data_IF_545550458109
#
_entry.id   IF_545550458109
#
_cell.length_a   1.000
_cell.length_b   1.000
_cell.length_c   1.000
_cell.angle_alpha   90.00
_cell.angle_beta   90.00
_cell.angle_gamma   90.00
#
_symmetry.space_group_name_H-M   'P 1'
#
loop_
_entity.id
_entity.type
_entity.pdbx_description
1 polymer ?
#
# COMPACT_ATOMS: atom_id res chain seq x y z
N UNK A 1 18.49 -67.11 -15.05
CA UNK A 1 19.17 -65.11 -15.13
C UNK A 1 17.90 -64.04 -15.98
N UNK A 2 16.96 -64.90 -16.37
CA UNK A 2 15.75 -63.77 -16.62
C UNK A 2 14.76 -63.61 -15.61
N UNK A 3 14.75 -64.53 -14.41
CA UNK A 3 13.59 -63.97 -13.67
C UNK A 3 14.43 -62.98 -12.58
N UNK A 4 15.45 -62.70 -12.39
CA UNK A 4 16.09 -61.27 -11.46
C UNK A 4 15.73 -59.87 -12.37
N UNK A 5 15.80 -60.08 -13.55
CA UNK A 5 15.96 -58.36 -14.36
C UNK A 5 14.55 -58.23 -14.51
N UNK A 6 13.34 -58.88 -14.81
CA UNK A 6 11.87 -58.38 -14.33
C UNK A 6 11.68 -57.93 -13.21
N UNK A 7 12.11 -57.98 -12.19
CA UNK A 7 12.21 -57.81 -10.72
C UNK A 7 12.16 -56.58 -10.44
N UNK A 8 13.77 -56.25 -10.98
CA UNK A 8 14.57 -54.81 -10.69
C UNK A 8 13.27 -53.50 -11.27
N UNK A 9 13.09 -54.19 -13.12
CA UNK A 9 12.24 -53.39 -14.02
C UNK A 9 10.43 -52.99 -13.00
N UNK A 10 10.33 -53.79 -12.83
CA UNK A 10 9.00 -53.96 -12.00
C UNK A 10 9.23 -53.34 -10.46
N UNK A 11 10.17 -52.92 -9.93
CA UNK A 11 10.74 -51.94 -8.57
C UNK A 11 10.93 -50.82 -9.02
N UNK A 12 11.90 -50.41 -10.47
CA UNK A 12 11.80 -48.87 -10.59
C UNK A 12 10.71 -48.63 -11.20
N UNK A 13 9.79 -48.84 -11.85
CA UNK A 13 8.80 -48.26 -12.33
C UNK A 13 7.60 -48.03 -11.51
N UNK A 14 7.66 -49.25 -10.41
CA UNK A 14 6.57 -48.62 -9.43
C UNK A 14 7.15 -47.60 -8.19
N UNK A 15 8.59 -47.39 -7.79
CA UNK A 15 9.65 -46.29 -7.22
C UNK A 15 8.94 -44.73 -8.50
N UNK A 16 9.00 -44.98 -9.78
CA UNK A 16 8.91 -43.78 -10.30
C UNK A 16 7.43 -43.32 -10.41
N UNK A 17 6.59 -44.41 -10.36
CA UNK A 17 5.06 -43.81 -10.06
C UNK A 17 4.85 -43.03 -9.03
N UNK A 18 5.08 -43.69 -7.54
CA UNK A 18 5.06 -43.47 -6.42
C UNK A 18 5.51 -41.96 -5.99
N UNK A 19 6.73 -42.05 -6.99
CA UNK A 19 7.23 -40.53 -6.77
C UNK A 19 6.72 -39.14 -7.38
N UNK A 20 6.13 -39.85 -8.76
CA UNK A 20 5.57 -39.03 -9.69
C UNK A 20 4.04 -38.70 -9.39
N UNK A 21 3.14 -39.82 -8.54
CA UNK A 21 2.23 -39.16 -7.64
C UNK A 21 2.13 -38.45 -6.16
N UNK A 22 3.55 -38.49 -5.61
CA UNK A 22 3.60 -37.68 -4.43
C UNK A 22 3.93 -36.53 -4.98
N UNK A 23 4.66 -35.94 -6.10
CA UNK A 23 5.00 -34.85 -6.68
C UNK A 23 3.77 -34.32 -7.01
N UNK A 24 3.18 -35.06 -7.89
CA UNK A 24 1.36 -34.67 -8.64
C UNK A 24 0.70 -34.05 -7.51
N UNK A 25 0.53 -35.02 -6.28
CA UNK A 25 -0.29 -34.27 -5.23
C UNK A 25 0.73 -32.86 -4.29
N UNK A 26 1.51 -33.02 -4.20
CA UNK A 26 2.68 -32.16 -3.59
C UNK A 26 2.00 -30.70 -4.48
N UNK A 27 2.07 -30.89 -5.78
CA UNK A 27 2.26 -29.57 -6.47
C UNK A 27 0.64 -29.27 -6.39
N UNK A 28 -0.31 -30.07 -6.57
CA UNK A 28 -1.80 -30.09 -6.55
C UNK A 28 -2.18 -28.80 -4.95
N UNK A 29 -1.19 -29.53 -4.14
CA UNK A 29 -1.87 -29.18 -2.51
C UNK A 29 -1.42 -27.88 -2.49
N UNK A 30 0.17 -27.40 -3.41
CA UNK A 30 0.48 -25.96 -3.25
C UNK A 30 -0.08 -25.11 -3.82
N UNK A 31 -0.89 -25.54 -5.26
CA UNK A 31 -1.62 -24.94 -6.09
C UNK A 31 -3.03 -24.33 -4.95
N UNK A 32 -3.56 -25.27 -4.55
CA UNK A 32 -4.79 -24.74 -3.71
C UNK A 32 -4.47 -23.87 -2.19
N UNK A 33 -3.52 -24.42 -2.44
CA UNK A 33 -3.13 -22.88 -0.90
C UNK A 33 -2.40 -22.01 -1.25
N UNK A 34 -1.74 -21.69 -2.49
CA UNK A 34 -1.71 -20.69 -2.76
C UNK A 34 -2.78 -20.18 -3.66
N UNK A 35 -3.68 -20.79 -4.10
CA UNK A 35 -4.80 -19.71 -4.49
C UNK A 35 -5.68 -19.90 -3.45
N UNK A 36 -6.11 -20.27 -2.47
CA UNK A 36 -6.57 -19.67 -1.15
C UNK A 36 -5.86 -18.09 -0.82
N UNK A 37 -4.62 -18.53 -0.89
CA UNK A 37 -4.09 -17.30 0.13
C UNK A 37 -3.82 -16.04 -0.43
N UNK A 38 -4.42 -16.28 -1.87
CA UNK A 38 -4.36 -14.99 -3.30
C UNK A 38 -5.54 -14.20 -3.00
N UNK A 39 -6.70 -15.53 -2.76
CA UNK A 39 -7.52 -15.05 -2.89
C UNK A 39 -8.46 -14.17 -1.12
N UNK A 40 -7.49 -14.86 -0.65
CA UNK A 40 -7.56 -14.14 1.05
C UNK A 40 -6.93 -12.92 1.21
N UNK A 41 -5.71 -12.82 0.64
CA UNK A 41 -4.67 -11.90 0.65
C UNK A 41 -5.38 -10.55 -0.54
N UNK A 42 -5.68 -10.40 -1.71
CA UNK A 42 -5.84 -9.50 -2.39
C UNK A 42 -7.40 -10.25 -3.36
N UNK A 43 -7.97 -10.47 -3.22
CA UNK A 43 -9.37 -11.19 -3.72
C UNK A 43 -10.26 -9.61 -2.96
N UNK A 44 -11.07 -9.09 -3.99
CA UNK A 44 -12.14 -8.19 -3.22
C UNK A 44 -13.27 -8.91 -2.44
N UNK A 45 -13.26 -8.57 -1.05
CA UNK A 45 -13.89 -9.06 0.07
C UNK A 45 -13.19 -9.91 0.76
N UNK A 46 -12.08 -10.44 0.27
CA UNK A 46 -11.37 -11.39 1.23
C UNK A 46 -10.93 -11.28 2.58
N UNK A 47 -10.11 -11.87 3.35
CA UNK A 47 -10.66 -11.86 5.04
C UNK A 47 -8.51 -11.39 5.04
N UNK A 48 -7.80 -11.25 4.18
CA UNK A 48 -6.85 -10.66 4.53
C UNK A 48 -6.45 -9.25 5.66
N UNK A 49 -7.82 -8.05 5.68
CA UNK A 49 -7.47 -7.64 6.29
C UNK A 49 -7.93 -7.63 8.17
N UNK A 50 -8.50 -8.92 8.52
CA UNK A 50 -8.23 -9.35 10.04
C UNK A 50 -7.12 -10.04 10.24
N UNK A 51 -5.56 -9.26 10.31
CA UNK A 51 -4.69 -9.39 10.80
C UNK A 51 -4.60 -10.39 12.90
N UNK A 52 -4.47 -11.44 12.40
CA UNK A 52 -4.09 -12.27 13.65
C UNK A 52 -2.80 -12.75 13.60
N UNK A 53 -2.04 -12.66 14.72
CA UNK A 53 -0.38 -13.29 14.31
C UNK A 53 -0.47 -14.02 15.48
N UNK A 54 0.74 -14.96 15.88
CA UNK A 54 0.97 -15.77 16.83
C UNK A 54 1.13 -15.31 17.96
N UNK A 55 0.96 -15.97 18.81
CA UNK A 55 1.02 -15.75 20.29
C UNK A 55 2.58 -14.83 20.85
N UNK A 56 3.73 -15.75 20.09
CA UNK A 56 4.93 -15.60 20.39
C UNK A 56 5.04 -14.05 19.44
N UNK A 57 4.90 -13.77 18.65
CA UNK A 57 4.85 -12.93 17.50
C UNK A 57 4.20 -11.75 18.16
N UNK A 58 2.83 -11.80 18.83
CA UNK A 58 1.95 -10.57 19.19
C UNK A 58 3.16 -10.64 20.72
N UNK A 59 3.29 -11.48 21.64
CA UNK A 59 3.94 -11.51 22.77
C UNK A 59 5.73 -9.95 22.34
N UNK A 60 5.92 -10.33 21.08
CA UNK A 60 7.22 -9.46 21.09
C UNK A 60 6.86 -7.89 20.57
N UNK A 61 5.50 -7.75 19.55
CA UNK A 61 5.01 -7.11 19.53
C UNK A 61 4.50 -5.74 20.54
N UNK A 62 4.08 -6.77 21.49
CA UNK A 62 3.72 -5.97 23.01
C UNK A 62 4.65 -5.50 23.71
N UNK A 63 5.62 -6.39 23.79
CA UNK A 63 6.64 -5.33 24.48
C UNK A 63 7.88 -4.18 23.65
N UNK A 64 7.46 -4.10 22.56
CA UNK A 64 7.96 -2.95 22.20
C UNK A 64 6.96 -1.65 22.23
N UNK A 65 5.73 -1.84 22.49
CA UNK A 65 4.52 -0.62 22.53
C UNK A 65 4.73 0.12 23.85
N UNK A 66 4.72 1.28 23.90
CA UNK A 66 5.09 2.30 24.49
C UNK A 66 3.42 2.66 25.29
N UNK A 67 2.99 2.39 26.32
CA UNK A 67 1.58 2.52 26.52
C UNK A 67 1.39 3.88 26.93
N UNK A 68 2.72 4.97 26.96
CA UNK A 68 2.51 6.74 26.73
C UNK A 68 1.85 6.73 25.38
N UNK A 69 2.46 5.87 24.32
CA UNK A 69 2.47 6.76 22.63
C UNK A 69 1.27 5.88 22.61
N UNK A 70 0.88 4.74 23.29
CA UNK A 70 -0.69 3.90 22.94
C UNK A 70 -1.56 4.74 23.25
N UNK A 71 -1.83 5.60 24.44
CA UNK A 71 -2.43 6.80 24.99
C UNK A 71 -2.52 7.66 24.75
N UNK A 72 -1.16 8.43 23.80
CA UNK A 72 -1.12 9.69 22.97
C UNK A 72 -2.05 9.36 21.15
N UNK A 73 -2.04 8.11 20.98
CA UNK A 73 -2.70 7.92 19.59
C UNK A 73 -3.93 7.89 19.86
N UNK A 74 -4.32 7.16 20.70
CA UNK A 74 -6.32 6.98 21.07
C UNK A 74 -6.70 8.31 21.15
N UNK A 75 -6.36 9.09 22.06
CA UNK A 75 -6.65 10.66 22.57
C UNK A 75 -6.48 10.94 20.64
N UNK A 76 -5.40 10.79 20.49
CA UNK A 76 -5.30 11.67 19.28
C UNK A 76 -6.42 11.72 18.12
N UNK A 77 -6.46 10.44 17.88
CA UNK A 77 -7.38 9.45 16.94
C UNK A 77 -9.14 10.35 17.44
N UNK A 78 -9.00 10.33 18.29
CA UNK A 78 -10.38 10.28 18.87
C UNK A 78 -10.64 11.86 18.35
N UNK A 79 -9.88 12.74 19.06
CA UNK A 79 -9.95 14.06 18.54
C UNK A 79 -10.25 14.67 17.36
N UNK A 80 -9.50 14.02 16.34
CA UNK A 80 -9.12 14.31 14.96
C UNK A 80 -10.41 13.33 14.25
N UNK A 81 -10.75 12.23 14.67
CA UNK A 81 -11.83 11.73 13.89
C UNK A 81 -13.09 12.55 14.44
N UNK A 82 -13.10 13.16 15.65
CA UNK A 82 -14.42 14.34 15.74
C UNK A 82 -13.75 15.56 15.00
N UNK A 83 -13.36 16.36 14.68
CA UNK A 83 -13.11 17.32 13.86
C UNK A 83 -12.98 16.76 12.28
N UNK A 84 -12.83 15.30 11.45
CA UNK A 84 -13.24 15.57 10.83
C UNK A 84 -14.45 14.53 10.13
N UNK A 85 -15.31 14.35 11.09
CA UNK A 85 -16.91 13.96 11.07
C UNK A 85 -17.49 15.61 10.81
N UNK A 86 -16.97 17.08 11.64
CA UNK A 86 -17.57 17.80 12.13
C UNK A 86 -17.15 18.78 10.11
N UNK A 87 -15.92 18.18 10.11
CA UNK A 87 -15.40 18.84 8.54
C UNK A 87 -16.36 18.09 7.27
N UNK A 88 -16.38 17.06 7.03
CA UNK A 88 -17.27 16.31 6.37
C UNK A 88 -18.84 16.32 6.58
N UNK A 89 -19.51 17.76 6.98
CA UNK A 89 -20.50 17.57 7.59
C UNK A 89 -20.54 19.12 6.95
N UNK A 90 -19.50 20.32 7.18
CA UNK A 90 -19.47 21.33 6.67
C UNK A 90 -19.05 21.16 5.46
N UNK A 91 -18.05 20.83 4.82
CA UNK A 91 -17.54 20.58 3.24
C UNK A 91 -17.81 19.56 3.07
N UNK A 92 -19.24 18.51 2.71
CA UNK A 92 -19.41 17.15 1.88
C UNK A 92 -18.34 17.17 0.54
N UNK A 93 -18.34 15.83 0.12
CA UNK A 93 -17.46 15.43 -0.69
C UNK A 93 -17.92 15.58 -2.11
N UNK A 94 -17.61 16.03 -3.23
CA UNK A 94 -18.53 15.38 -4.44
C UNK A 94 -17.84 13.97 -5.03
N UNK A 95 -19.19 12.96 -5.22
CA UNK A 95 -18.63 12.04 -6.00
C UNK A 95 -18.47 12.16 -7.27
N UNK A 96 -16.89 11.58 -7.57
CA UNK A 96 -16.32 11.86 -8.81
C UNK A 96 -15.91 10.35 -9.39
N UNK A 97 -16.80 9.76 -10.43
CA UNK A 97 -15.95 8.50 -11.05
C UNK A 97 -14.95 8.72 -12.83
N UNK A 98 -13.86 8.06 -12.53
CA UNK A 98 -13.19 7.74 -13.61
C UNK A 98 -13.09 6.95 -14.21
N UNK A 99 -12.19 6.60 -15.61
CA UNK A 99 -12.26 5.70 -16.26
C UNK A 99 -10.99 5.00 -15.76
N UNK A 100 -10.17 3.74 -15.57
CA UNK A 100 -9.13 3.36 -15.17
C UNK A 100 -8.88 2.92 -17.04
N UNK A 101 -7.21 2.45 -17.17
CA UNK A 101 -6.65 2.35 -18.47
C UNK A 101 -6.99 1.12 -18.98
N UNK A 102 -7.84 0.06 -18.04
CA UNK A 102 -7.90 -1.10 -18.04
C UNK A 102 -10.00 -1.41 -17.77
N UNK A 103 -10.37 -0.60 -18.19
CA UNK A 103 -11.91 0.03 -18.00
C UNK A 103 -12.24 -0.05 -16.97
N UNK A 104 -12.05 -0.14 -15.56
CA UNK A 104 -12.69 -0.09 -14.50
C UNK A 104 -13.36 1.32 -14.35
N UNK A 105 -14.65 1.58 -13.67
CA UNK A 105 -15.41 2.37 -12.84
C UNK A 105 -14.92 2.97 -11.56
N UNK A 106 -13.24 3.94 -11.77
CA UNK A 106 -12.97 4.23 -10.49
C UNK A 106 -13.39 5.33 -9.41
N UNK A 107 -13.73 5.35 -8.32
CA UNK A 107 -14.58 6.16 -7.39
C UNK A 107 -13.49 6.95 -6.80
N UNK A 108 -13.71 8.34 -6.63
CA UNK A 108 -13.22 9.20 -5.76
C UNK A 108 -14.04 10.45 -5.09
N UNK A 109 -13.79 10.60 -3.60
CA UNK A 109 -14.21 12.14 -3.29
C UNK A 109 -13.59 13.19 -3.45
N UNK A 110 -14.06 14.12 -3.64
CA UNK A 110 -13.60 15.56 -3.98
C UNK A 110 -14.04 16.51 -3.30
N UNK A 111 -13.01 17.09 -2.39
CA UNK A 111 -13.51 17.96 -1.78
C UNK A 111 -12.82 19.23 -2.45
N UNK A 112 -13.97 19.94 -3.09
CA UNK A 112 -13.57 21.28 -3.88
C UNK A 112 -13.72 22.60 -2.66
N UNK A 113 -12.64 23.23 -2.67
CA UNK A 113 -12.13 24.31 -2.09
C UNK A 113 -11.92 25.49 -2.88
N UNK A 114 -13.51 26.11 -3.06
CA UNK A 114 -13.70 27.41 -3.66
C UNK A 114 -13.15 28.68 -3.43
N UNK A 115 -12.61 28.59 -1.86
CA UNK A 115 -11.87 29.71 -1.71
C UNK A 115 -10.31 29.80 -1.93
N UNK A 116 -10.33 28.79 -2.59
CA UNK A 116 -8.30 28.55 -2.75
C UNK A 116 -8.79 28.11 -4.26
N UNK A 117 -8.96 28.30 -5.20
CA UNK A 117 -9.47 28.15 -6.63
C UNK A 117 -8.17 28.42 -7.28
N UNK A 118 -7.96 30.01 -7.09
CA UNK A 118 -6.67 30.48 -7.86
C UNK A 118 -5.19 29.89 -7.00
N UNK A 119 -5.18 28.73 -6.25
CA UNK A 119 -3.80 28.62 -5.77
C UNK A 119 -3.44 27.71 -6.75
N UNK A 120 -3.95 26.86 -7.67
CA UNK A 120 -3.81 25.60 -8.15
C UNK A 120 -2.97 24.50 -7.68
N UNK A 121 -3.31 24.30 -5.89
CA UNK A 121 -2.70 23.36 -5.10
C UNK A 121 -3.59 22.17 -4.99
N UNK A 122 -3.34 20.93 -5.36
CA UNK A 122 -4.35 19.69 -5.38
C UNK A 122 -3.12 18.77 -4.63
N UNK A 123 -4.39 17.84 -4.20
CA UNK A 123 -3.61 16.67 -3.53
C UNK A 123 -4.68 15.44 -3.46
N UNK A 124 -3.61 14.27 -3.58
CA UNK A 124 -4.39 13.31 -4.20
C UNK A 124 -3.60 12.13 -2.46
N UNK A 125 -5.19 12.03 -1.84
CA UNK A 125 -4.64 11.62 -0.56
C UNK A 125 -5.50 9.48 -0.80
N UNK A 126 -4.25 9.06 -0.11
CA UNK A 126 -4.24 7.37 -0.98
C UNK A 126 -4.44 6.40 0.49
N UNK A 127 -5.31 6.24 0.24
CA UNK A 127 -5.89 5.06 1.34
C UNK A 127 -5.07 3.64 1.74
N UNK A 128 -4.63 3.12 2.81
CA UNK A 128 -4.36 1.76 2.86
C UNK A 128 -4.97 0.29 2.43
N UNK A 129 -4.23 -0.36 2.86
CA UNK A 129 -4.80 -2.22 2.40
C UNK A 129 -6.20 -2.19 3.22
N UNK A 130 -7.34 -2.41 1.92
CA UNK A 130 -8.89 -2.73 2.09
C UNK A 130 -9.56 -1.80 3.08
N UNK A 131 -8.60 -0.33 3.10
CA UNK A 131 -9.58 0.95 3.48
C UNK A 131 -10.06 1.06 2.51
N UNK A 132 -10.45 2.44 2.03
CA UNK A 132 -11.95 3.28 1.32
C UNK A 132 -11.24 4.78 1.45
N UNK A 133 -11.83 5.80 1.15
CA UNK A 133 -11.64 7.30 1.30
C UNK A 133 -11.99 7.64 2.06
N UNK A 134 -13.11 7.27 2.79
CA UNK A 134 -13.69 7.36 4.26
C UNK A 134 -12.10 7.47 5.59
N UNK A 135 -11.37 6.78 5.37
CA UNK A 135 -10.06 6.53 5.99
C UNK A 135 -9.08 7.51 5.42
N UNK A 136 -9.40 8.27 5.10
CA UNK A 136 -8.56 9.43 4.56
C UNK A 136 -9.47 11.07 4.72
N UNK A 137 -10.23 10.56 5.17
CA UNK A 137 -10.96 12.05 5.98
C UNK A 137 -10.27 13.48 6.64
N UNK A 138 -9.17 12.99 7.56
CA UNK A 138 -8.29 12.99 8.30
C UNK A 138 -7.43 14.42 7.44
N UNK A 139 -6.85 12.98 6.82
CA UNK A 139 -5.82 14.14 5.31
C UNK A 139 -6.43 15.04 4.96
N UNK A 140 -7.55 14.47 4.34
CA UNK A 140 -8.47 15.88 3.08
C UNK A 140 -8.76 16.54 3.97
N UNK A 141 -9.14 16.88 4.90
CA UNK A 141 -9.57 18.06 5.84
C UNK A 141 -8.21 18.64 5.80
N UNK A 142 -6.98 18.35 6.10
CA UNK A 142 -5.63 18.85 6.88
C UNK A 142 -5.56 19.70 5.37
N UNK A 143 -5.23 19.32 3.95
CA UNK A 143 -4.80 19.36 3.05
C UNK A 143 -5.61 20.78 2.58
N UNK A 144 -7.11 20.38 2.55
CA UNK A 144 -8.12 21.39 2.47
C UNK A 144 -8.40 22.77 3.11
N UNK A 145 -7.84 22.73 4.35
CA UNK A 145 -7.40 23.96 5.35
C UNK A 145 -6.34 24.42 5.14
N UNK A 146 -5.62 24.22 4.38
CA UNK A 146 -3.74 24.60 3.81
C UNK A 146 -4.35 25.52 2.48
N UNK A 147 -6.10 25.03 1.67
CA UNK A 147 -5.58 25.61 0.45
C UNK A 147 -5.75 24.63 -0.48
N UNK A 148 -5.74 23.64 -0.57
CA UNK A 148 -5.58 22.40 -1.26
C UNK A 148 -7.41 22.19 -1.71
N UNK A 149 -7.40 21.79 -3.25
CA UNK A 149 -8.14 20.96 -3.94
C UNK A 149 -7.80 19.60 -3.26
N UNK A 150 -8.75 18.84 -2.76
CA UNK A 150 -8.24 17.05 -2.73
C UNK A 150 -9.04 16.12 -3.08
N UNK A 151 -8.24 15.43 -3.60
CA UNK A 151 -9.10 14.16 -4.36
C UNK A 151 -8.99 12.46 -3.08
N UNK A 152 -9.70 12.13 -3.03
CA UNK A 152 -9.30 10.93 -2.05
C UNK A 152 -10.10 9.68 -3.16
N UNK A 153 -9.16 8.97 -3.89
CA UNK A 153 -9.87 8.06 -4.67
C UNK A 153 -9.77 6.37 -3.73
N UNK A 154 -10.88 5.99 -3.95
CA UNK A 154 -10.80 4.38 -3.05
C UNK A 154 -10.21 3.76 -4.54
N UNK A 155 -9.03 3.14 -4.23
CA UNK A 155 -8.48 2.13 -5.17
C UNK A 155 -8.80 1.10 -5.79
N UNK A 156 -8.55 0.26 -6.43
CA UNK A 156 -8.97 -0.72 -7.04
C UNK A 156 -9.47 -1.79 -6.67
N UNK A 157 -10.51 -2.39 -6.58
CA UNK A 157 -11.14 -3.45 -5.64
C UNK A 157 -11.31 -2.72 -4.26
N UNK A 158 -11.30 -1.74 -3.73
CA UNK A 158 -11.90 -1.34 -2.61
C UNK A 158 -13.09 0.16 -2.79
N UNK A 159 -13.81 0.08 -1.57
CA UNK A 159 -14.92 1.16 -1.56
C UNK A 159 -15.43 1.11 -2.91
N UNK A 160 -16.21 1.96 -3.14
CA UNK A 160 -17.30 2.15 -4.63
C UNK A 160 -16.18 1.96 -5.75
N UNK A 161 -15.01 1.59 -5.99
CA UNK A 161 -14.27 1.27 -7.19
C UNK A 161 -14.27 -0.08 -7.62
N UNK A 162 -14.62 -0.33 -8.78
CA UNK A 162 -14.11 -1.49 -9.56
C UNK A 162 -13.22 -2.29 -9.15
N UNK A 163 -13.14 -3.84 -10.07
CA UNK A 163 -11.87 -4.91 -9.67
C UNK A 163 -12.53 -5.85 -8.92
N UNK A 164 -11.71 -6.85 -8.86
CA UNK A 164 -11.42 -8.23 -8.54
C UNK A 164 -10.58 -8.41 -7.88
N UNK A 165 -9.74 -7.53 -7.80
CA UNK A 165 -8.58 -8.18 -7.18
C UNK A 165 -7.70 -6.39 -6.73
N UNK A 166 -7.05 -6.69 -5.12
CA UNK A 166 -6.58 -5.71 -5.10
C UNK A 166 -5.25 -4.95 -5.92
N UNK A 167 -4.35 -4.07 -6.24
CA UNK A 167 -3.54 -3.77 -6.97
C UNK A 167 -1.93 -3.88 -6.07
N UNK A 168 -2.28 -4.01 -4.63
CA UNK A 168 -0.86 -3.69 -4.17
C UNK A 168 -0.20 -2.93 -4.13
N UNK A 169 -0.86 -1.43 -4.73
CA UNK A 169 0.28 -0.33 -5.31
C UNK A 169 0.55 -0.34 -6.73
N UNK A 170 0.97 -1.62 -7.48
CA UNK A 170 1.22 -1.85 -8.83
C UNK A 170 -0.11 -1.32 -9.68
N UNK A 171 -1.15 -2.34 -10.27
CA UNK A 171 -1.57 -1.86 -10.61
C UNK A 171 -2.63 -0.16 -10.23
N UNK A 172 -2.85 -0.14 -9.08
CA UNK A 172 -2.81 1.38 -8.52
C UNK A 172 -2.45 2.41 -8.96
N UNK A 173 -0.87 2.48 -9.50
CA UNK A 173 -0.23 3.29 -9.73
C UNK A 173 -0.57 3.96 -11.01
N UNK A 174 -1.00 3.09 -11.91
CA UNK A 174 -1.96 3.58 -13.24
C UNK A 174 -3.04 3.98 -13.08
N UNK A 175 -3.59 3.84 -11.94
CA UNK A 175 -5.34 4.56 -11.56
C UNK A 175 -5.13 5.91 -11.01
N UNK A 176 -3.55 6.29 -10.57
CA UNK A 176 -3.28 7.12 -9.78
C UNK A 176 -3.05 8.23 -10.64
N UNK A 177 -2.68 7.87 -11.70
CA UNK A 177 -1.67 8.30 -13.42
C UNK A 177 -3.45 8.89 -13.89
N UNK A 178 -4.34 7.90 -13.83
CA UNK A 178 -5.63 8.86 -14.15
C UNK A 178 -6.63 9.55 -13.99
N UNK A 179 -6.05 9.73 -12.28
CA UNK A 179 -6.69 10.81 -11.35
C UNK A 179 -6.02 11.84 -11.56
N UNK A 180 -4.61 12.22 -11.92
CA UNK A 180 -3.37 12.95 -12.14
C UNK A 180 -3.90 13.60 -13.32
N UNK A 181 -4.69 12.73 -14.23
CA UNK A 181 -5.11 13.14 -15.71
C UNK A 181 -5.88 14.11 -15.47
N UNK A 182 -7.16 13.54 -14.76
CA UNK A 182 -8.29 14.32 -15.03
C UNK A 182 -7.94 15.37 -13.75
N UNK A 183 -7.16 15.45 -12.89
CA UNK A 183 -7.05 17.27 -12.27
C UNK A 183 -6.30 17.73 -13.01
N UNK A 184 -5.21 17.93 -14.18
CA UNK A 184 -4.90 18.02 -15.21
C UNK A 184 -6.20 18.81 -16.20
N UNK A 185 -6.61 18.06 -16.44
CA UNK A 185 -8.00 18.45 -17.04
C UNK A 185 -8.98 19.53 -16.51
N UNK A 186 -9.48 19.83 -15.20
CA UNK A 186 -9.74 20.24 -14.16
C UNK A 186 -9.01 22.18 -14.11
N UNK A 187 -7.79 21.45 -14.03
CA UNK A 187 -6.80 22.81 -13.73
C UNK A 187 -5.46 22.12 -14.35
N UNK A 188 -5.23 22.89 -15.43
CA UNK A 188 -3.82 22.92 -16.16
C UNK A 188 -2.83 23.22 -15.79
N UNK A 189 -3.03 24.06 -15.01
CA UNK A 189 -1.82 24.96 -13.96
C UNK A 189 -1.80 23.88 -12.32
N UNK A 190 -2.34 22.99 -12.30
CA UNK A 190 -2.58 22.29 -11.24
C UNK A 190 -1.04 21.89 -10.82
N UNK A 191 -0.75 22.21 -9.37
CA UNK A 191 0.34 21.68 -8.55
C UNK A 191 -0.06 20.20 -7.82
N UNK A 192 0.68 19.53 -7.76
CA UNK A 192 -0.05 18.29 -7.18
C UNK A 192 1.10 17.38 -6.00
N UNK A 193 0.24 16.83 -5.24
CA UNK A 193 1.11 16.10 -4.20
C UNK A 193 0.53 15.01 -3.95
N UNK A 194 1.15 13.85 -3.84
CA UNK A 194 0.71 12.64 -3.82
C UNK A 194 1.00 12.34 -2.46
N UNK A 195 -0.46 11.63 -1.51
CA UNK A 195 0.35 11.64 -0.18
C UNK A 195 -0.44 10.32 0.05
N UNK A 196 0.31 9.31 0.45
CA UNK A 196 -0.34 8.38 0.66
C UNK A 196 0.39 7.47 2.38
N UNK A 197 -0.10 6.12 2.41
CA UNK A 197 -0.83 5.58 4.07
C UNK A 197 -0.26 3.99 3.87
N UNK A 198 0.69 3.64 4.11
CA UNK A 198 0.77 2.02 4.06
C UNK A 198 0.52 1.43 2.63
N UNK A 199 -0.28 0.53 2.28
CA UNK A 199 -0.59 0.10 0.45
C UNK A 199 -0.59 1.46 -0.02
N UNK A 200 -1.21 2.52 0.45
CA UNK A 200 -1.27 4.33 -0.66
C UNK A 200 0.28 4.22 -0.60
N UNK A 201 0.82 4.65 0.30
CA UNK A 201 2.62 4.85 0.47
C UNK A 201 3.23 4.40 -0.70
N UNK A 202 3.17 2.64 -0.88
CA UNK A 202 3.54 1.87 -1.41
C UNK A 202 3.09 2.64 -3.27
N UNK A 203 1.56 2.76 -3.17
CA UNK A 203 0.96 3.32 -4.45
C UNK A 203 1.76 4.81 -4.70
N UNK A 204 2.11 5.43 -3.65
CA UNK A 204 2.58 6.44 -4.20
C UNK A 204 4.10 6.62 -4.77
N UNK A 205 5.06 5.55 -3.97
CA UNK A 205 6.20 5.19 -4.54
C UNK A 205 6.34 4.82 -5.40
N UNK A 206 5.52 3.33 -5.63
CA UNK A 206 5.51 3.01 -7.41
C UNK A 206 4.75 3.69 -8.32
N UNK A 207 3.83 4.38 -8.32
CA UNK A 207 3.49 5.77 -8.98
C UNK A 207 4.83 7.08 -9.46
N UNK A 208 5.50 6.96 -8.50
CA UNK A 208 6.77 7.72 -8.92
C UNK A 208 8.06 7.55 -9.41
N UNK A 209 7.85 6.73 -10.00
CA UNK A 209 9.01 5.70 -10.76
C UNK A 209 8.36 5.56 -12.25
N UNK A 210 7.38 6.00 -12.54
CA UNK A 210 6.55 6.24 -13.94
C UNK A 210 7.26 7.61 -14.28
N UNK A 211 6.57 8.10 -15.82
CA UNK A 211 6.73 8.99 -16.58
C UNK A 211 5.62 9.64 -16.17
N UNK A 212 5.66 11.01 -15.48
CA UNK A 212 4.35 11.54 -14.73
C UNK A 212 4.40 13.20 -15.60
N UNK A 213 3.71 13.88 -15.30
CA UNK A 213 3.25 15.36 -15.83
C UNK A 213 4.50 16.24 -15.05
N UNK A 214 5.14 17.15 -15.20
CA UNK A 214 5.58 18.10 -14.44
C UNK A 214 4.74 18.56 -13.37
N UNK A 215 3.08 18.46 -13.58
CA UNK A 215 2.30 19.15 -12.46
C UNK A 215 2.51 18.08 -11.17
N UNK A 216 2.44 17.13 -11.45
CA UNK A 216 3.63 16.01 -10.38
C UNK A 216 4.51 16.92 -9.38
N UNK A 217 4.34 17.40 -7.93
CA UNK A 217 5.76 18.05 -7.54
C UNK A 217 6.08 17.18 -6.08
N UNK A 218 5.14 16.58 -5.49
CA UNK A 218 5.98 16.14 -4.28
C UNK A 218 5.29 14.99 -4.31
N UNK A 219 6.09 13.84 -3.69
CA UNK A 219 5.28 13.10 -2.94
C UNK A 219 5.70 12.47 -1.30
N UNK A 220 4.71 12.41 -0.79
CA UNK A 220 4.61 11.84 1.00
C UNK A 220 4.37 9.88 0.74
N UNK A 221 5.06 9.59 1.73
CA UNK A 221 4.66 8.03 1.85
C UNK A 221 4.45 8.08 3.18
N UNK A 222 3.71 7.21 3.72
CA UNK A 222 3.86 7.37 5.47
C UNK A 222 3.82 5.27 5.57
N UNK A 223 4.32 5.18 6.09
CA UNK A 223 4.95 3.32 6.23
C UNK A 223 4.46 2.61 4.84
N UNK A 224 5.37 2.95 3.62
CA UNK A 224 5.03 1.76 3.32
C UNK A 224 5.94 0.86 2.95
N UNK A 225 6.02 -0.27 2.22
CA UNK A 225 6.94 -1.43 1.92
C UNK A 225 7.30 -1.45 0.63
N UNK A 226 8.94 -2.21 0.33
CA UNK A 226 9.75 -2.02 -0.14
C UNK A 226 9.27 -3.21 -1.53
N UNK A 227 8.19 -3.66 -1.22
CA UNK A 227 7.74 -4.86 -2.56
C UNK A 227 6.54 -5.36 -1.98
N UNK A 228 6.10 -6.21 -2.97
CA UNK A 228 4.59 -7.19 -2.42
C UNK A 228 4.96 -8.20 -1.89
N UNK A 229 5.89 -8.81 -2.79
CA UNK A 229 7.29 -10.20 -2.32
C UNK A 229 7.15 -9.87 -0.59
N UNK A 230 7.82 -8.82 -0.30
CA UNK A 230 8.21 -8.76 0.85
C UNK A 230 7.28 -8.57 1.97
N UNK A 231 6.31 -7.86 2.08
CA UNK A 231 5.32 -7.68 2.78
C UNK A 231 4.30 -8.76 2.99
N UNK A 232 3.95 -9.91 1.71
CA UNK A 232 3.67 -10.75 2.06
C UNK A 232 4.62 -12.37 2.91
N UNK A 233 5.93 -12.16 2.16
CA UNK A 233 6.99 -13.28 2.65
C UNK A 233 6.86 -13.03 4.53
N UNK A 234 7.01 -11.72 4.93
CA UNK A 234 6.76 -11.45 6.22
C UNK A 234 5.44 -12.22 7.08
N UNK A 235 4.29 -11.44 6.33
CA UNK A 235 3.02 -11.96 7.12
C UNK A 235 2.68 -13.15 6.89
N UNK A 236 3.62 -14.24 5.80
CA UNK A 236 3.28 -15.32 6.02
C UNK A 236 3.92 -16.12 6.96
N UNK A 237 5.04 -15.55 6.83
CA UNK A 237 5.94 -16.55 8.43
C UNK A 237 5.08 -15.88 9.21
N UNK A 238 5.01 -14.41 9.92
CA UNK A 238 4.24 -14.41 10.67
C UNK A 238 2.71 -14.39 11.35
N UNK A 239 1.76 -14.99 10.32
CA UNK A 239 0.67 -15.36 10.76
C UNK A 239 0.08 -16.80 10.58
N UNK A 240 1.16 -17.27 9.76
CA UNK A 240 1.18 -18.52 9.81
C UNK A 240 2.27 -19.33 9.94
N UNK A 241 3.45 -19.06 9.79
CA UNK A 241 4.68 -19.87 10.00
C UNK A 241 4.92 -20.98 9.07
N UNK A 242 4.70 -20.41 8.04
CA UNK A 242 5.32 -21.04 6.93
C UNK A 242 6.19 -20.29 6.10
N UNK A 243 7.23 -21.34 5.15
CA UNK A 243 7.80 -21.25 4.47
C UNK A 243 7.91 -20.37 3.29
N UNK A 244 8.28 -18.91 2.68
CA UNK A 244 8.19 -18.63 1.34
C UNK A 244 8.47 -19.65 0.01
N UNK A 245 8.77 -20.69 0.29
CA UNK A 245 8.92 -21.40 -1.20
C UNK A 245 7.99 -22.83 -0.58
N UNK A 246 7.61 -23.53 -0.90
CA UNK A 246 7.39 -23.06 -2.84
C UNK A 246 5.77 -22.25 -2.81
N UNK A 247 5.42 -21.82 -1.70
CA UNK A 247 4.08 -20.84 -1.44
C UNK A 247 3.89 -19.32 -2.41
N UNK A 248 4.62 -19.01 -1.86
CA UNK A 248 5.12 -17.21 -2.66
C UNK A 248 5.55 -17.60 -3.58
N UNK A 249 5.96 -18.66 -4.50
CA UNK A 249 6.45 -18.67 -5.97
C UNK A 249 5.11 -18.81 -6.56
N UNK A 250 4.14 -20.29 -6.28
CA UNK A 250 2.45 -20.36 -6.89
C UNK A 250 1.65 -19.20 -6.67
N UNK A 251 1.93 -18.51 -5.29
CA UNK A 251 0.92 -17.53 -5.07
C UNK A 251 1.24 -16.31 -6.22
N UNK A 252 2.17 -15.95 -6.32
CA UNK A 252 2.66 -15.19 -7.80
C UNK A 252 2.32 -15.09 -8.83
N UNK A 253 2.51 -16.34 -9.28
CA UNK A 253 2.30 -16.81 -10.34
C UNK A 253 0.51 -17.01 -10.87
N UNK A 254 -0.37 -17.50 -9.48
CA UNK A 254 -1.61 -17.34 -9.71
C UNK A 254 -2.03 -15.61 -9.62
N UNK A 255 -1.19 -15.06 -9.09
CA UNK A 255 -1.66 -13.67 -9.27
C UNK A 255 -1.69 -13.11 -10.73
N UNK A 256 -0.24 -13.27 -11.22
CA UNK A 256 0.04 -12.64 -12.39
C UNK A 256 -0.75 -13.53 -13.61
N UNK A 257 -1.36 -14.72 -13.28
CA UNK A 257 -2.60 -15.26 -14.29
C UNK A 257 -3.60 -14.69 -13.95
N UNK A 258 -4.56 -14.30 -12.71
CA UNK A 258 -5.96 -13.62 -12.60
C UNK A 258 -5.93 -11.92 -12.43
N UNK A 259 -4.72 -11.55 -11.76
CA UNK A 259 -4.77 -10.05 -11.46
C UNK A 259 -3.32 -9.08 -12.46
N UNK A 260 -2.88 -9.84 -13.19
CA UNK A 260 -2.10 -9.52 -14.19
C UNK A 260 -0.69 -9.03 -13.55
N UNK A 261 -0.01 -8.93 -12.35
CA UNK A 261 0.87 -8.59 -12.04
C UNK A 261 1.64 -9.70 -11.39
N UNK A 262 3.25 -9.54 -11.20
CA UNK A 262 3.81 -10.53 -10.19
C UNK A 262 4.73 -9.71 -8.90
N UNK A 263 4.45 -10.44 -7.57
CA UNK A 263 4.89 -9.91 -6.68
C UNK A 263 5.94 -9.22 -6.39
N UNK A 264 6.97 -9.80 -7.01
CA UNK A 264 8.25 -9.01 -7.45
C UNK A 264 8.54 -7.99 -8.28
N UNK A 265 7.36 -7.83 -9.69
CA UNK A 265 7.40 -6.61 -9.72
C UNK A 265 7.04 -5.53 -9.56
N UNK A 266 6.31 -5.52 -8.79
CA UNK A 266 5.42 -4.91 -7.81
C UNK A 266 6.30 -4.09 -6.58
N UNK A 267 6.82 -3.36 -6.68
CA UNK A 267 8.05 -3.06 -5.43
C UNK A 267 8.62 -1.53 -6.07
N UNK A 268 8.51 -0.77 -4.71
CA UNK A 268 8.30 0.43 -4.44
C UNK A 268 9.85 0.77 -4.61
N UNK A 269 10.71 -0.55 -3.92
CA UNK A 269 12.12 -0.26 -3.93
C UNK A 269 12.88 -0.17 -5.37
N UNK A 270 12.58 -0.28 -6.38
CA UNK A 270 12.80 -0.46 -7.86
C UNK A 270 11.95 1.33 -7.92
N UNK A 271 11.05 1.57 -8.12
CA UNK A 271 10.30 2.66 -8.29
C UNK A 271 11.01 3.99 -7.92
N UNK A 272 11.42 3.95 -6.80
CA UNK A 272 11.73 5.08 -5.82
C UNK A 272 13.59 5.26 -6.28
N UNK A 273 14.09 4.04 -6.66
CA UNK A 273 15.20 4.51 -7.63
C UNK A 273 15.09 4.90 -8.89
N UNK A 274 14.14 5.16 -9.34
CA UNK A 274 13.97 5.70 -10.75
C UNK A 274 13.15 7.39 -10.48
N UNK A 275 12.66 7.85 -9.14
CA UNK A 275 12.43 8.97 -9.04
C UNK A 275 13.31 9.79 -8.60
N UNK A 276 13.30 11.41 -9.47
CA UNK A 276 13.87 12.09 -9.32
C UNK A 276 13.59 13.24 -8.36
N UNK A 277 12.21 13.43 -8.61
CA UNK A 277 11.18 14.27 -7.88
C UNK A 277 11.64 14.21 -6.07
N UNK A 278 11.01 15.13 -5.39
CA UNK A 278 11.05 15.37 -3.56
C UNK A 278 9.99 14.26 -3.40
N UNK A 279 10.98 13.77 -2.20
CA UNK A 279 9.78 12.57 -1.80
C UNK A 279 10.37 12.82 -0.28
N UNK A 280 8.98 12.64 0.83
CA UNK A 280 9.34 12.62 2.43
C UNK A 280 8.94 11.26 2.48
N UNK A 281 9.64 10.33 3.28
CA UNK A 281 9.73 9.26 4.10
C UNK A 281 8.99 9.64 5.38
N UNK A 282 8.01 8.91 5.70
CA UNK A 282 7.64 8.90 6.92
C UNK A 282 7.32 7.02 7.69
N UNK A 283 7.91 7.09 8.49
CA UNK A 283 7.48 5.96 9.33
C UNK A 283 7.60 5.90 11.12
N UNK A 284 6.87 4.65 11.69
CA UNK A 284 6.98 4.62 13.01
C UNK A 284 8.09 3.20 13.14
N UNK A 285 8.52 3.61 14.29
CA UNK A 285 9.71 2.82 15.07
C UNK A 285 9.12 1.81 15.93
N UNK A 286 7.74 1.65 15.75
CA UNK A 286 7.41 0.23 16.48
C UNK A 286 5.95 -0.06 15.87
N UNK A 287 6.69 0.22 14.48
CA UNK A 287 5.28 -0.58 13.20
C UNK A 287 5.32 -2.00 13.35
N UNK A 288 4.63 -2.59 13.18
CA UNK A 288 4.47 -3.95 13.82
C UNK A 288 3.79 -4.91 12.78
N UNK A 289 3.69 -4.04 11.64
CA UNK A 289 3.04 -4.95 10.30
C UNK A 289 4.06 -4.60 8.87
N UNK A 290 4.29 -3.29 8.84
CA UNK A 290 5.74 -2.73 8.07
C UNK A 290 6.79 -2.48 8.26
N UNK A 291 8.06 -3.79 8.68
CA UNK A 291 9.00 -3.48 9.36
C UNK A 291 9.67 -1.79 9.11
N UNK A 292 10.19 -1.28 10.56
CA UNK A 292 10.90 0.42 9.78
C UNK A 292 12.02 -0.39 9.30
N UNK A 293 12.78 -0.90 9.35
CA UNK A 293 13.83 -1.73 8.34
C UNK A 293 13.76 -0.96 6.80
N UNK A 294 12.18 -1.27 6.40
CA UNK A 294 12.26 -0.98 5.01
C UNK A 294 12.22 0.61 4.46
N UNK A 295 11.69 1.92 5.32
CA UNK A 295 11.96 2.65 4.91
C UNK A 295 13.49 3.60 4.98
N UNK A 296 14.26 3.06 5.79
CA UNK A 296 15.82 2.97 5.78
C UNK A 296 15.96 2.49 4.08
N UNK A 297 15.85 0.99 3.63
CA UNK A 297 16.15 0.74 2.45
C UNK A 297 15.29 1.14 1.31
N UNK A 298 14.41 2.13 1.39
CA UNK A 298 13.91 3.23 0.32
C UNK A 298 13.95 4.41 0.54
N UNK A 299 14.77 4.95 1.29
CA UNK A 299 14.93 6.07 1.24
C UNK A 299 16.65 5.97 1.30
N UNK A 300 17.55 5.17 1.01
CA UNK A 300 18.72 4.78 0.68
C UNK A 300 18.30 4.68 -1.03
N UNK A 301 17.58 4.16 -1.44
CA UNK A 301 17.60 3.74 -2.73
C UNK A 301 17.32 5.09 -3.56
N UNK A 302 16.27 5.76 -3.26
CA UNK A 302 15.98 7.41 -3.30
C UNK A 302 17.53 8.46 -4.44
N UNK A 303 17.68 8.60 -5.56
CA UNK A 303 18.84 9.39 -5.93
C UNK A 303 18.33 10.77 -5.24
N UNK A 304 19.59 11.41 -5.48
CA UNK A 304 19.47 12.67 -4.73
C UNK A 304 19.14 13.55 -3.37
N UNK A 305 19.24 14.45 -3.37
CA UNK A 305 19.53 14.96 -2.08
C UNK A 305 17.56 15.88 -1.65
N UNK A 306 17.11 15.35 -2.80
CA UNK A 306 15.67 16.01 -2.52
C UNK A 306 14.98 15.53 -1.52
N UNK A 307 15.12 14.53 -0.59
CA UNK A 307 14.77 13.79 0.17
C UNK A 307 14.45 13.90 1.68
N UNK A 308 13.69 13.46 2.79
CA UNK A 308 13.35 13.46 4.01
C UNK A 308 12.99 12.53 4.52
N UNK A 309 13.55 12.17 5.55
CA UNK A 309 12.43 10.92 6.73
C UNK A 309 12.19 12.02 7.68
N UNK A 310 10.89 11.94 8.09
CA UNK A 310 10.12 11.85 9.77
C UNK A 310 9.98 10.40 10.51
N UNK A 311 10.76 10.43 11.46
CA UNK A 311 10.79 9.12 12.52
C UNK A 311 9.84 9.47 13.21
N UNK A 312 8.49 8.96 13.44
CA UNK A 312 7.55 8.75 14.75
C UNK A 312 8.14 7.78 15.48
N UNK A 313 9.06 8.25 16.68
CA UNK A 313 9.43 7.45 17.21
C UNK A 313 8.33 6.35 18.75
N UNK A 314 8.15 5.55 18.28
CA UNK A 314 7.26 4.47 18.89
C UNK A 314 5.99 4.48 18.85
N UNK A 315 5.42 4.52 17.23
CA UNK A 315 4.32 4.97 16.57
C UNK A 315 4.43 3.41 15.93
N UNK A 316 3.33 2.85 16.20
CA UNK A 316 2.83 1.40 15.43
C UNK A 316 2.09 1.43 14.05
N UNK A 317 2.08 0.67 13.18
CA UNK A 317 1.72 0.67 11.73
C UNK A 317 0.41 2.00 11.65
N UNK A 318 0.61 2.95 10.74
CA UNK A 318 -0.34 3.72 10.29
C UNK A 318 -0.56 5.05 11.46
N UNK A 319 0.21 4.74 12.34
CA UNK A 319 -0.01 5.71 13.75
C UNK A 319 1.12 6.84 13.79
N UNK A 320 1.70 7.62 12.75
CA UNK A 320 2.83 8.53 12.97
C UNK A 320 1.95 9.40 13.43
N UNK A 321 0.81 9.88 12.21
CA UNK A 321 0.10 10.99 12.24
C UNK A 321 -0.50 11.11 13.68
N UNK A 322 -1.09 10.29 14.27
CA UNK A 322 -1.43 10.44 15.67
C UNK A 322 -0.48 10.08 16.79
N UNK A 323 0.91 10.03 16.55
CA UNK A 323 1.06 10.17 17.71
C UNK A 323 2.16 11.60 17.84
N UNK A 324 2.28 12.05 16.41
CA UNK A 324 3.34 13.24 15.88
C UNK A 324 2.16 14.26 16.58
N UNK A 325 1.31 14.19 15.75
CA UNK A 325 0.05 15.56 16.20
C UNK A 325 0.14 16.55 15.23
N UNK A 326 0.43 17.60 15.45
CA UNK A 326 0.49 19.21 14.66
C UNK A 326 2.28 18.87 14.28
N UNK A 327 3.08 18.21 14.78
CA UNK A 327 4.39 18.13 14.32
C UNK A 327 4.42 17.52 12.94
N UNK A 328 3.59 15.86 12.91
CA UNK A 328 3.45 15.66 11.59
C UNK A 328 3.45 16.53 10.68
N UNK A 329 2.34 16.96 10.39
CA UNK A 329 2.22 18.52 9.44
C UNK A 329 2.53 19.36 9.55
N UNK A 330 3.05 19.93 10.66
CA UNK A 330 4.71 20.96 10.32
C UNK A 330 5.34 20.44 9.58
N UNK A 331 6.18 19.18 9.76
CA UNK A 331 6.93 18.55 9.14
C UNK A 331 6.93 18.27 7.63
N UNK A 332 5.31 17.96 7.22
CA UNK A 332 4.98 17.66 6.17
C UNK A 332 4.87 18.77 5.31
N UNK A 333 3.97 19.71 5.37
CA UNK A 333 4.03 21.09 4.81
C UNK A 333 5.13 21.90 4.34
N UNK A 334 6.25 21.77 5.49
CA UNK A 334 7.68 22.70 5.89
C UNK A 334 8.19 22.17 4.11
N UNK A 335 8.36 20.52 4.30
CA UNK A 335 8.57 19.82 3.16
C UNK A 335 8.02 20.28 1.82
N UNK A 336 6.56 20.07 1.58
CA UNK A 336 5.71 20.23 0.58
C UNK A 336 6.32 21.94 0.10
N UNK A 337 6.21 22.92 1.01
CA UNK A 337 6.26 23.91 0.56
C UNK A 337 7.96 24.79 0.09
N UNK A 338 8.77 23.45 0.20
CA UNK A 338 10.15 23.62 -0.74
C UNK A 338 10.08 23.71 -1.47
N UNK A 339 8.73 23.27 -2.57
CA UNK A 339 8.85 22.90 -3.97
C UNK A 339 7.63 23.00 -4.69
N UNK A 340 6.67 23.52 -3.81
CA UNK A 340 5.73 24.12 -4.28
C UNK A 340 5.71 25.69 -4.39
N UNK A 341 4.93 26.09 -5.07
CA UNK A 341 5.22 27.78 -5.51
C UNK A 341 3.65 28.51 -5.72
#
# INVERSE_FOLDING_TARGET
MKKHINKISTIQKATAGIGGAVVVLASATDFFAGNYLVNYAIGRGGDGGNRTVSDDANAKIEAEKSADAETIINDTKKQMGLSAALFEEAHPAKDITILSNDNLNLYGAYYKNEAAASNHLWAIVIHGYRCDHNSMTEFSQRYYENGYQVVAPDLRACGKSEGNYVGMGWLDRLDIISWINWIIEQDPDAQIVLHGVSMGAATVMMTSGESLPENVKVFVEDCGYTSTWEIFANELKLRFHLPEFPLMQTASLIVSNKAGYDFKEASSLTAVSKCERPMLFIHGTADDFIPYSMMNELYEAKPGTNKQMLTAEGATHANSLYLLGESYWNNVFDFIDSYIK
#
